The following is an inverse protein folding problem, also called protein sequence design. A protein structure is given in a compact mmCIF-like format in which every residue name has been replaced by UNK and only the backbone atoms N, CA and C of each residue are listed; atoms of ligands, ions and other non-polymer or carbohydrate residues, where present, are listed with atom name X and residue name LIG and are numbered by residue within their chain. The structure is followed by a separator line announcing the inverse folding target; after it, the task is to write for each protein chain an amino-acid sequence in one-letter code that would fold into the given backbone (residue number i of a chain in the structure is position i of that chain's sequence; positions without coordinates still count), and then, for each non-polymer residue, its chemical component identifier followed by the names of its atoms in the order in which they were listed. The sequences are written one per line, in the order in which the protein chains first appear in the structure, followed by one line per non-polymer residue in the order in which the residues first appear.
data_IF_849223038425
#
_entry.id   IF_849223038425
#
_cell.length_a   1.000
_cell.length_b   1.000
_cell.length_c   1.000
_cell.angle_alpha   90.00
_cell.angle_beta   90.00
_cell.angle_gamma   90.00
#
_symmetry.space_group_name_H-M   'P 1'
#
loop_
_entity.id
_entity.type
_entity.pdbx_description
1 polymer ?
#
# COMPACT_ATOMS: atom_id res chain seq x y z
N UNK A 1 9.87 11.98 -43.64
CA UNK A 1 10.97 12.39 -42.56
C UNK A 1 10.73 13.19 -41.46
N UNK A 2 10.13 12.48 -40.51
CA UNK A 2 10.07 13.44 -39.26
C UNK A 2 10.14 12.18 -38.00
N UNK A 3 11.75 12.62 -36.91
CA UNK A 3 11.63 11.63 -35.99
C UNK A 3 11.15 11.59 -34.58
N UNK A 4 10.08 10.67 -34.43
CA UNK A 4 9.83 10.71 -32.74
C UNK A 4 11.06 10.15 -31.88
N UNK A 5 11.57 11.17 -31.17
CA UNK A 5 12.10 11.01 -30.26
C UNK A 5 11.99 12.21 -29.19
N UNK A 6 10.97 11.16 -28.01
CA UNK A 6 10.79 11.45 -26.56
C UNK A 6 9.44 10.71 -25.59
N UNK A 7 9.85 9.70 -25.08
CA UNK A 7 9.47 9.17 -24.20
C UNK A 7 10.11 8.24 -23.36
N UNK A 8 11.37 8.11 -23.52
CA UNK A 8 12.18 6.80 -22.24
C UNK A 8 13.30 7.29 -21.40
N UNK A 9 12.56 8.71 -20.41
CA UNK A 9 13.42 8.94 -19.35
C UNK A 9 12.32 9.39 -18.36
N UNK A 10 11.35 8.02 -18.07
CA UNK A 10 10.79 8.22 -16.77
C UNK A 10 11.08 6.95 -15.80
N UNK A 11 11.49 5.70 -15.97
CA UNK A 11 12.00 4.26 -15.72
C UNK A 11 12.96 3.78 -14.68
N UNK A 12 13.79 4.44 -14.79
CA UNK A 12 14.56 3.98 -13.78
C UNK A 12 15.34 4.78 -12.27
N UNK A 13 14.45 4.00 -11.76
CA UNK A 13 14.25 4.52 -10.08
C UNK A 13 13.35 3.93 -9.20
N UNK A 14 12.70 3.17 -9.32
CA UNK A 14 11.49 3.05 -8.78
C UNK A 14 11.43 1.55 -8.12
N UNK A 15 12.15 1.15 -7.50
CA UNK A 15 11.87 -0.20 -6.99
C UNK A 15 13.09 -0.64 -5.58
N UNK A 16 13.71 0.11 -5.32
CA UNK A 16 14.88 -0.65 -4.43
C UNK A 16 14.46 -0.15 -2.43
N UNK A 17 13.76 0.92 -2.16
CA UNK A 17 13.38 1.53 -0.94
C UNK A 17 12.47 0.93 -0.29
N UNK A 18 11.80 0.19 -0.44
CA UNK A 18 10.00 -0.37 0.38
C UNK A 18 10.19 -1.53 1.70
N UNK A 19 11.48 -2.08 1.43
CA UNK A 19 11.60 -3.50 2.07
C UNK A 19 11.35 -3.26 3.95
N UNK A 20 11.82 -1.80 4.26
CA UNK A 20 11.98 -1.19 5.69
C UNK A 20 10.65 -1.17 6.67
N UNK A 21 9.87 -0.45 5.52
CA UNK A 21 8.63 -0.04 6.91
C UNK A 21 7.76 -1.43 7.35
N UNK A 22 7.85 -2.32 6.84
CA UNK A 22 7.01 -3.92 7.45
C UNK A 22 7.94 -4.58 8.69
N UNK A 23 9.26 -4.10 8.53
CA UNK A 23 10.11 -4.87 9.81
C UNK A 23 9.97 -4.42 11.13
N UNK A 24 9.94 -3.12 11.80
CA UNK A 24 10.22 -2.77 12.70
C UNK A 24 9.13 -2.73 14.09
N UNK A 25 8.57 -3.68 14.29
CA UNK A 25 7.19 -3.73 15.11
C UNK A 25 7.39 -4.98 15.72
N UNK A 26 8.71 -6.09 15.91
CA UNK A 26 8.90 -6.88 17.23
C UNK A 26 9.70 -6.54 18.34
N UNK A 27 9.75 -5.72 19.11
CA UNK A 27 9.92 -5.56 20.59
C UNK A 27 9.08 -6.54 21.46
N UNK A 28 9.09 -7.38 21.51
CA UNK A 28 9.04 -8.74 22.76
C UNK A 28 10.42 -9.71 23.10
N UNK A 29 10.10 -10.08 24.77
CA UNK A 29 10.91 -10.56 25.07
C UNK A 29 11.36 -12.36 24.31
N UNK A 30 12.47 -12.16 24.20
CA UNK A 30 12.33 -13.78 23.51
C UNK A 30 12.95 -14.80 25.02
N UNK A 31 11.81 -15.43 25.22
CA UNK A 31 10.94 -16.60 25.52
C UNK A 31 11.80 -17.81 25.04
N UNK A 32 12.72 -18.65 25.78
CA UNK A 32 13.24 -19.90 24.66
C UNK A 32 12.09 -20.36 23.43
N UNK A 33 12.40 -20.86 22.52
CA UNK A 33 11.11 -21.09 22.05
C UNK A 33 11.57 -22.42 21.42
N UNK A 34 10.93 -23.62 21.83
CA UNK A 34 11.35 -24.70 21.31
C UNK A 34 10.77 -25.35 20.09
N UNK A 35 11.99 -25.45 19.77
CA UNK A 35 12.54 -26.35 18.29
C UNK A 35 10.99 -27.17 17.79
N UNK A 36 9.70 -26.75 17.72
CA UNK A 36 9.47 -28.07 16.96
C UNK A 36 8.35 -27.00 15.61
N UNK A 37 8.53 -27.50 14.43
CA UNK A 37 8.26 -27.74 13.04
C UNK A 37 8.37 -27.15 12.19
N UNK A 38 9.58 -28.06 11.28
CA UNK A 38 10.02 -27.95 9.82
C UNK A 38 8.70 -28.31 8.97
N UNK A 39 7.73 -28.87 9.28
CA UNK A 39 6.38 -28.96 8.47
C UNK A 39 5.76 -28.16 8.08
N UNK A 40 5.14 -26.92 9.34
CA UNK A 40 3.63 -26.10 8.95
C UNK A 40 4.29 -24.74 8.05
N UNK A 41 5.80 -24.27 7.72
CA UNK A 41 6.03 -23.19 7.26
C UNK A 41 6.11 -23.31 5.84
N UNK A 42 6.20 -24.78 5.48
CA UNK A 42 6.07 -24.75 3.72
C UNK A 42 4.84 -24.79 3.48
N UNK A 43 3.97 -25.62 4.34
CA UNK A 43 2.53 -25.51 3.76
C UNK A 43 1.68 -24.14 3.95
N UNK A 44 2.26 -23.64 4.63
CA UNK A 44 1.74 -21.54 4.93
C UNK A 44 1.84 -21.03 3.95
N UNK A 45 3.36 -21.50 3.09
CA UNK A 45 3.87 -21.02 1.88
C UNK A 45 3.16 -21.11 0.40
N UNK A 46 2.93 -22.37 0.46
CA UNK A 46 2.59 -22.90 -0.56
C UNK A 46 0.81 -22.59 -0.36
N UNK A 47 -0.02 -22.03 0.35
CA UNK A 47 -1.55 -22.11 0.68
C UNK A 47 -1.27 -20.35 0.74
N UNK A 48 -0.74 -19.43 0.89
CA UNK A 48 -0.39 -18.16 0.81
C UNK A 48 -0.17 -17.66 -0.84
N UNK A 49 0.58 -18.97 -1.86
CA UNK A 49 0.88 -18.70 -2.98
C UNK A 49 -0.39 -18.79 -4.22
N UNK A 50 -0.61 -19.86 -3.42
CA UNK A 50 -2.37 -20.34 -4.06
C UNK A 50 -3.31 -19.53 -4.14
N UNK A 51 -3.38 -18.95 -2.84
CA UNK A 51 -4.66 -17.94 -3.01
C UNK A 51 -4.08 -16.78 -3.26
N UNK A 52 -2.90 -16.00 -3.50
CA UNK A 52 -2.80 -15.32 -4.03
C UNK A 52 -2.90 -14.83 -5.95
N UNK A 53 -2.38 -16.57 -6.25
CA UNK A 53 -2.68 -16.64 -7.91
C UNK A 53 -4.10 -16.80 -8.02
N UNK A 54 -4.90 -17.05 -6.88
CA UNK A 54 -6.45 -17.50 -7.26
C UNK A 54 -7.26 -15.54 -7.32
N UNK A 55 -6.78 -15.33 -6.41
CA UNK A 55 -7.21 -13.70 -5.93
C UNK A 55 -6.62 -13.20 -7.30
N UNK A 56 -5.80 -13.18 -8.08
CA UNK A 56 -5.35 -12.51 -9.00
C UNK A 56 -5.88 -12.79 -10.46
N UNK A 57 -6.48 -14.07 -10.45
CA UNK A 57 -7.59 -14.45 -11.48
C UNK A 57 -9.00 -14.31 -11.64
N UNK A 58 -9.48 -13.93 -10.11
CA UNK A 58 -10.79 -13.23 -9.43
C UNK A 58 -10.62 -11.87 -10.06
N UNK A 59 -9.60 -11.20 -9.92
CA UNK A 59 -9.46 -9.57 -10.06
C UNK A 59 -9.40 -9.03 -11.45
N UNK A 60 -9.14 -10.56 -12.34
CA UNK A 60 -8.91 -10.12 -13.85
C UNK A 60 -10.09 -10.04 -14.44
N UNK A 61 -11.26 -11.19 -14.02
CA UNK A 61 -12.27 -11.64 -13.99
C UNK A 61 -13.31 -10.23 -13.81
N UNK A 62 -12.47 -9.36 -12.78
CA UNK A 62 -13.35 -8.30 -12.25
C UNK A 62 -14.18 -8.71 -11.22
N UNK A 63 -13.71 -9.61 -10.52
CA UNK A 63 -14.69 -10.06 -9.10
C UNK A 63 -13.45 -9.90 -7.88
N UNK A 64 -13.21 -8.71 -7.96
CA UNK A 64 -12.79 -7.46 -6.87
C UNK A 64 -13.15 -8.28 -5.44
N UNK A 65 -14.52 -8.28 -5.34
CA UNK A 65 -15.10 -9.16 -3.96
C UNK A 65 -14.51 -10.16 -3.20
N UNK A 66 -14.29 -11.07 -4.97
CA UNK A 66 -14.19 -12.57 -4.48
C UNK A 66 -12.44 -12.33 -4.76
N UNK A 67 -12.00 -11.60 -4.86
CA UNK A 67 -10.61 -11.77 -5.01
C UNK A 67 -9.75 -11.12 -3.42
N UNK A 68 -10.59 -10.04 -3.05
CA UNK A 68 -11.21 -9.71 -1.30
C UNK A 68 -10.82 -10.90 -0.35
N UNK A 69 -12.19 -11.93 -0.22
CA UNK A 69 -12.65 -13.01 -0.10
C UNK A 69 -11.51 -13.89 -0.30
N UNK A 70 -11.11 -14.03 -0.72
CA UNK A 70 -9.81 -15.25 -1.21
C UNK A 70 -8.74 -14.67 -0.42
N UNK A 71 -8.31 -13.46 -0.47
CA UNK A 71 -7.08 -13.10 0.20
C UNK A 71 -7.19 -13.00 1.78
N UNK A 72 -8.41 -12.52 2.18
CA UNK A 72 -9.07 -12.84 3.91
C UNK A 72 -9.28 -14.15 4.31
N UNK A 73 -9.17 -15.49 3.55
CA UNK A 73 -9.32 -16.58 3.96
C UNK A 73 -8.05 -17.04 4.83
N UNK A 74 -6.61 -16.16 4.62
CA UNK A 74 -5.44 -16.22 5.07
C UNK A 74 -5.23 -15.54 6.53
N UNK A 75 -6.16 -14.46 6.74
CA UNK A 75 -5.84 -13.54 7.79
C UNK A 75 -6.26 -14.26 8.84
N UNK A 76 -5.22 -14.17 9.99
CA UNK A 76 -5.43 -14.86 11.14
C UNK A 76 -6.08 -14.54 12.15
N UNK A 77 -6.34 -12.78 12.03
CA UNK A 77 -6.67 -11.57 12.97
C UNK A 77 -8.06 -12.10 13.07
N UNK A 78 -8.95 -11.89 14.25
CA UNK A 78 -10.27 -11.62 14.25
C UNK A 78 -10.78 -10.62 13.76
N UNK A 79 -12.13 -11.13 12.32
CA UNK A 79 -12.55 -10.10 11.71
C UNK A 79 -13.01 -8.63 12.21
N UNK A 80 -13.14 -7.80 11.39
CA UNK A 80 -13.64 -6.51 11.83
C UNK A 80 -12.66 -5.44 13.30
N UNK A 81 -11.43 -5.96 13.11
CA UNK A 81 -10.45 -5.51 13.87
C UNK A 81 -9.65 -4.78 13.23
N UNK A 82 -8.61 -4.02 13.73
CA UNK A 82 -7.95 -2.93 13.24
C UNK A 82 -6.79 -3.77 12.13
N UNK A 83 -6.11 -4.59 12.85
CA UNK A 83 -5.19 -5.65 12.21
C UNK A 83 -5.84 -6.67 11.50
N UNK A 84 -6.85 -6.81 11.59
CA UNK A 84 -7.40 -7.34 10.23
C UNK A 84 -7.56 -6.72 9.00
N UNK A 85 -8.03 -5.00 9.16
CA UNK A 85 -8.69 -4.05 8.35
C UNK A 85 -7.12 -3.97 7.63
N UNK A 86 -5.87 -4.01 8.29
CA UNK A 86 -4.55 -3.92 7.98
C UNK A 86 -3.82 -4.65 7.45
N UNK A 87 -4.00 -5.86 7.85
CA UNK A 87 -3.43 -7.13 6.68
C UNK A 87 -3.93 -7.62 5.77
N UNK A 88 -5.47 -7.51 5.32
CA UNK A 88 -6.11 -7.60 4.52
C UNK A 88 -5.66 -6.12 3.27
N UNK A 89 -5.20 -4.84 3.48
CA UNK A 89 -5.13 -4.01 2.81
C UNK A 89 -3.46 -4.17 2.28
N UNK A 90 -2.96 -4.38 3.23
CA UNK A 90 -1.50 -4.87 2.89
C UNK A 90 -1.64 -6.45 1.58
N UNK A 91 -2.29 -7.31 1.44
CA UNK A 91 -2.22 -8.66 0.63
C UNK A 91 -3.27 -7.89 -0.68
N UNK A 92 -4.51 -6.85 -0.48
CA UNK A 92 -4.71 -6.48 -1.52
C UNK A 92 -4.01 -5.78 -2.73
N UNK A 93 -3.23 -4.98 -1.53
CA UNK A 93 -2.20 -4.19 -2.34
C UNK A 93 -0.77 -4.71 -2.93
N UNK A 94 -0.48 -6.04 -2.57
CA UNK A 94 0.78 -6.70 -3.18
C UNK A 94 0.16 -7.50 -4.04
N UNK A 95 -1.32 -7.62 -4.49
CA UNK A 95 -1.67 -8.32 -5.85
C UNK A 95 -1.98 -7.37 -6.63
N UNK A 96 -2.60 -5.66 -6.45
CA UNK A 96 -2.44 -4.70 -7.10
C UNK A 96 -1.14 -4.27 -8.01
N UNK A 97 -0.10 -4.39 -7.27
CA UNK A 97 1.19 -4.38 -7.85
C UNK A 97 1.56 -5.62 -8.81
N UNK A 98 1.20 -6.86 -8.25
CA UNK A 98 1.58 -7.55 -9.07
C UNK A 98 0.47 -7.31 -11.02
N UNK A 99 -0.33 -7.18 -10.70
CA UNK A 99 -1.39 -6.85 -11.65
C UNK A 99 -0.66 -5.69 -12.55
N UNK A 100 -0.27 -4.80 -11.83
CA UNK A 100 0.08 -3.71 -12.11
C UNK A 100 1.34 -3.76 -13.16
N UNK A 101 2.30 -4.83 -12.70
CA UNK A 101 3.77 -5.47 -13.39
C UNK A 101 3.13 -6.18 -14.58
N UNK A 102 2.44 -6.73 -14.51
CA UNK A 102 1.83 -7.79 -15.43
C UNK A 102 1.19 -7.18 -16.88
N UNK A 103 0.60 -5.79 -16.39
CA UNK A 103 0.02 -4.63 -17.38
C UNK A 103 -1.26 -4.60 -17.05
N UNK A 104 -1.71 -5.69 -16.49
CA UNK A 104 -3.56 -5.18 -15.84
C UNK A 104 -3.58 -4.20 -15.23
N UNK A 105 -3.42 -2.75 -15.54
CA UNK A 105 -3.09 -1.79 -14.27
C UNK A 105 -4.84 -1.35 -14.01
N UNK A 106 -5.74 -1.66 -14.81
CA UNK A 106 -7.45 -1.24 -14.40
C UNK A 106 -7.45 -2.25 -13.47
N UNK A 107 -7.61 -3.47 -13.62
CA UNK A 107 -7.66 -4.28 -12.08
C UNK A 107 -6.60 -4.05 -11.00
N UNK A 108 -5.28 -3.66 -11.31
CA UNK A 108 -4.44 -3.50 -10.29
C UNK A 108 -4.99 -2.09 -9.43
N UNK A 109 -5.46 -0.76 -10.68
CA UNK A 109 -6.14 0.27 -9.86
C UNK A 109 -7.70 -0.15 -9.19
N UNK A 110 -8.49 -1.04 -8.85
CA UNK A 110 -9.91 -1.48 -8.48
C UNK A 110 -9.39 -1.70 -7.16
N UNK A 111 -8.57 -3.21 -7.24
CA UNK A 111 -7.90 -3.29 -6.18
C UNK A 111 -7.44 -2.61 -5.38
N UNK A 112 -6.29 -1.93 -5.45
CA UNK A 112 -6.08 0.04 -4.95
C UNK A 112 -7.25 0.45 -4.12
N UNK A 113 -8.18 0.85 -5.02
CA UNK A 113 -9.73 1.44 -4.97
C UNK A 113 -10.15 0.63 -3.15
N UNK A 114 -9.94 -0.73 -3.82
CA UNK A 114 -10.56 -1.73 -2.13
C UNK A 114 -9.74 -2.00 -1.16
N UNK A 115 -8.61 -1.32 -1.40
CA UNK A 115 -7.46 -1.30 -0.26
C UNK A 115 -8.00 0.15 0.19
N UNK A 116 -7.73 0.93 -0.50
CA UNK A 116 -8.58 2.61 0.26
C UNK A 116 -9.55 2.30 1.11
N UNK A 117 -10.81 1.57 0.56
CA UNK A 117 -11.88 0.73 1.74
C UNK A 117 -11.25 0.83 2.74
N UNK A 118 -10.55 -0.44 2.92
CA UNK A 118 -10.10 -1.50 4.30
C UNK A 118 -9.39 -0.13 5.17
N UNK A 119 -8.92 0.68 4.55
CA UNK A 119 -7.97 1.45 5.42
C UNK A 119 -8.72 2.90 5.70
N UNK A 120 -9.68 2.80 5.46
CA UNK A 120 -10.67 4.17 5.46
C UNK A 120 -11.34 3.17 6.74
N UNK A 121 -11.98 1.87 6.98
CA UNK A 121 -11.98 0.76 7.87
C UNK A 121 -11.29 0.58 9.31
N UNK A 122 -9.68 0.87 9.31
CA UNK A 122 -8.86 1.17 10.05
C UNK A 122 -8.50 1.85 10.88
N UNK A 123 -9.03 3.49 9.80
CA UNK A 123 -8.49 4.44 10.64
C UNK A 123 -10.06 5.04 11.55
N UNK A 124 -11.17 4.37 10.84
CA UNK A 124 -12.41 4.69 11.40
C UNK A 124 -12.24 4.11 13.43
N UNK A 125 -11.98 1.92 13.03
CA UNK A 125 -11.63 2.02 14.23
C UNK A 125 -10.42 2.29 15.16
N UNK A 126 -8.71 2.64 14.63
CA UNK A 126 -7.99 3.44 15.40
C UNK A 126 -8.26 4.76 16.02
N UNK A 127 -8.99 5.64 15.50
CA UNK A 127 -9.88 6.80 16.01
C UNK A 127 -10.42 6.33 16.87
N UNK A 128 -11.43 5.25 16.74
CA UNK A 128 -12.27 4.94 18.36
C UNK A 128 -11.56 4.47 19.24
N UNK A 129 -10.38 3.65 19.21
CA UNK A 129 -9.76 3.14 20.47
C UNK A 129 -8.91 4.38 20.89
N UNK A 130 -8.53 5.38 20.21
CA UNK A 130 -7.53 6.68 20.15
C UNK A 130 -5.66 6.05 20.34
N UNK A 131 -6.03 5.14 19.30
CA UNK A 131 -4.59 4.72 18.45
C UNK A 131 -3.96 5.49 17.30
N UNK A 132 -3.50 6.38 17.71
CA UNK A 132 -3.11 7.42 16.90
C UNK A 132 -1.79 6.59 15.83
N UNK A 133 -1.27 5.99 16.60
CA UNK A 133 -0.38 5.13 15.73
C UNK A 133 -0.92 4.58 14.41
N UNK A 134 -1.52 3.68 14.43
CA UNK A 134 -2.43 2.42 13.66
C UNK A 134 -3.41 3.90 12.53
N UNK A 135 -4.11 4.79 13.44
CA UNK A 135 -4.30 5.38 12.71
C UNK A 135 -3.21 6.16 11.34
N UNK A 136 -2.24 6.98 11.75
CA UNK A 136 -1.13 7.48 10.95
C UNK A 136 -0.66 6.44 9.73
N UNK A 137 -0.21 5.36 10.38
CA UNK A 137 0.20 4.27 9.92
C UNK A 137 -0.71 3.48 8.19
N UNK A 138 -1.88 3.72 8.45
CA UNK A 138 -2.96 3.36 8.01
C UNK A 138 -3.54 4.89 6.57
N UNK A 139 -3.57 6.06 7.33
CA UNK A 139 -3.25 6.83 6.28
C UNK A 139 -1.89 7.21 5.45
N UNK A 140 -0.90 6.71 6.26
CA UNK A 140 0.31 7.33 5.25
C UNK A 140 0.41 5.92 4.14
N UNK A 141 -0.17 4.97 4.18
CA UNK A 141 -0.41 3.87 3.44
C UNK A 141 -1.20 4.35 2.15
N UNK A 142 -2.52 4.91 2.36
CA UNK A 142 -3.47 5.60 1.40
C UNK A 142 -3.31 6.45 0.85
N UNK A 143 -1.99 7.70 1.38
CA UNK A 143 -1.34 8.32 0.46
C UNK A 143 -0.66 8.13 -0.29
N UNK A 144 0.39 6.52 -0.17
CA UNK A 144 0.91 6.18 -1.04
C UNK A 144 0.14 5.54 -2.07
N UNK A 145 -1.05 5.19 -1.91
CA UNK A 145 -1.79 4.55 -2.47
C UNK A 145 -2.37 5.56 -3.96
N UNK A 146 -2.68 6.84 -3.25
CA UNK A 146 -2.93 7.79 -3.80
C UNK A 146 -2.13 8.22 -4.56
N UNK A 147 -1.04 8.45 -4.89
CA UNK A 147 0.15 8.74 -5.11
C UNK A 147 0.71 7.80 -6.48
N UNK A 148 0.86 6.58 -6.09
CA UNK A 148 1.25 5.14 -7.19
C UNK A 148 -0.30 5.21 -7.80
N UNK A 149 -1.09 5.15 -7.56
CA UNK A 149 -2.76 4.28 -8.67
C UNK A 149 -3.48 6.02 -9.25
N UNK A 150 -3.46 6.62 -8.32
CA UNK A 150 -4.65 7.45 -8.93
C UNK A 150 -3.43 8.86 -9.50
N UNK A 151 -2.21 8.84 -9.41
CA UNK A 151 -1.95 10.34 -9.76
C UNK A 151 -1.98 11.78 -8.95
N UNK A 152 -3.00 11.09 -7.67
CA UNK A 152 -3.03 12.26 -7.06
C UNK A 152 -2.68 13.05 -6.20
N UNK A 153 -1.82 13.84 -6.24
CA UNK A 153 -0.63 14.43 -5.69
C UNK A 153 -1.42 15.00 -4.61
N UNK A 154 -2.42 15.63 -5.26
CA UNK A 154 -2.76 16.47 -3.75
C UNK A 154 -3.83 16.05 -3.07
N UNK A 155 -4.44 14.49 -3.17
CA UNK A 155 -4.81 14.14 -1.75
C UNK A 155 -4.00 13.27 -1.24
N UNK A 156 -2.70 13.15 -1.56
CA UNK A 156 -1.70 12.25 -1.36
C UNK A 156 -1.12 13.13 -0.27
N UNK A 157 -1.09 14.22 -0.83
CA UNK A 157 -0.28 15.35 0.50
C UNK A 157 -1.17 15.71 1.50
N UNK A 158 -2.58 15.79 1.23
CA UNK A 158 -3.56 16.15 2.50
C UNK A 158 -3.47 14.55 3.57
N UNK A 159 -3.25 13.69 2.89
CA UNK A 159 -3.64 12.34 3.98
C UNK A 159 -2.41 12.14 4.46
N UNK A 160 -1.25 12.22 3.69
CA UNK A 160 0.51 12.46 4.37
C UNK A 160 0.62 13.80 5.84
N UNK A 161 -0.14 14.59 5.51
CA UNK A 161 -0.37 15.60 6.78
C UNK A 161 -1.03 15.34 8.02
N UNK A 162 -1.97 14.74 7.81
CA UNK A 162 -2.66 13.83 8.47
C UNK A 162 -1.78 13.16 8.89
N UNK A 163 -1.28 12.33 8.28
CA UNK A 163 -0.21 11.01 9.36
C UNK A 163 0.80 11.39 10.00
N UNK A 164 1.47 12.85 9.31
CA UNK A 164 2.81 13.38 10.10
C UNK A 164 2.01 14.16 11.25
N UNK A 165 1.03 14.64 11.65
CA UNK A 165 0.51 15.34 12.54
C UNK A 165 -0.45 14.53 13.89
N UNK A 166 -0.32 13.02 13.44
CA UNK A 166 -0.62 11.82 14.36
C UNK A 166 0.83 11.57 14.95
N UNK A 167 1.46 11.09 14.08
CA UNK A 167 3.16 10.88 14.24
C UNK A 167 3.95 10.92 13.73
N UNK A 168 4.43 12.76 14.50
CA UNK A 168 5.39 13.77 14.04
C UNK A 168 6.65 13.16 14.66
N UNK A 169 7.16 11.84 14.29
CA UNK A 169 8.11 11.18 14.63
C UNK A 169 8.55 10.32 13.22
N UNK A 170 7.73 9.98 12.93
CA UNK A 170 8.07 9.25 11.43
C UNK A 170 8.09 9.73 10.51
N UNK A 171 9.76 9.45 10.28
CA UNK A 171 10.72 9.74 9.42
C UNK A 171 10.02 9.09 8.06
N UNK A 172 9.74 8.19 7.71
CA UNK A 172 9.17 7.97 6.13
C UNK A 172 7.99 8.74 5.73
N UNK A 173 7.02 9.23 6.58
CA UNK A 173 5.76 9.90 6.41
C UNK A 173 6.42 11.59 5.79
N UNK A 174 7.52 12.03 7.19
CA UNK A 174 8.33 13.25 6.62
C UNK A 174 8.71 13.03 4.88
N UNK A 175 9.61 12.06 5.02
CA UNK A 175 10.48 12.24 3.45
C UNK A 175 9.64 12.06 2.63
N UNK A 176 8.13 11.48 2.14
CA UNK A 176 6.99 11.36 1.52
C UNK A 176 6.41 12.70 1.22
N UNK A 177 5.98 13.35 2.03
CA UNK A 177 5.90 14.80 2.42
C UNK A 177 6.66 15.83 1.28
N UNK A 178 7.75 15.78 2.10
CA UNK A 178 8.51 16.29 0.79
C UNK A 178 9.51 16.52 -0.32
N UNK A 179 9.28 15.14 -0.53
CA UNK A 179 9.22 14.71 -1.85
C UNK A 179 8.14 15.02 -2.59
N UNK A 180 6.57 15.03 -2.16
CA UNK A 180 5.24 15.81 -2.57
C UNK A 180 5.30 16.75 -2.80
N UNK A 181 5.93 17.57 -1.84
CA UNK A 181 6.23 19.06 -1.77
C UNK A 181 6.77 19.80 -2.91
N UNK A 182 8.14 18.89 -3.10
CA UNK A 182 8.81 19.49 -4.22
C UNK A 182 7.91 18.78 -5.48
N UNK A 183 8.05 17.95 -5.76
CA UNK A 183 7.05 17.43 -6.79
C UNK A 183 6.11 18.68 -7.56
N UNK A 184 4.95 19.18 -6.86
CA UNK A 184 3.79 19.93 -6.57
C UNK A 184 4.76 21.45 -6.90
N UNK A 185 5.58 21.87 -6.49
CA UNK A 185 5.96 22.87 -6.44
C UNK A 185 6.59 23.04 -7.99
N UNK A 186 7.33 21.82 -8.47
CA UNK A 186 7.89 21.75 -10.14
C UNK A 186 6.81 21.71 -10.92
N UNK A 187 5.82 21.01 -10.63
CA UNK A 187 5.06 21.17 -11.62
C UNK A 187 4.22 22.26 -12.11
N UNK A 188 3.90 23.42 -10.77
CA UNK A 188 3.34 24.38 -10.47
C UNK A 188 3.96 25.72 -10.87
N UNK A 189 5.29 25.33 -11.01
CA UNK A 189 6.54 26.06 -12.02
C UNK A 189 6.38 26.03 -13.07
N UNK A 190 6.70 24.78 -13.95
CA UNK A 190 6.00 24.49 -15.14
C UNK A 190 4.82 25.18 -16.08
N UNK A 191 3.96 24.68 -14.97
CA UNK A 191 2.80 25.22 -15.52
C UNK A 191 2.54 27.00 -15.93
N UNK A 192 3.21 27.83 -14.32
CA UNK A 192 2.94 28.83 -14.72
C UNK A 192 4.25 29.54 -16.10
N UNK A 193 5.64 28.89 -16.08
CA UNK A 193 6.50 29.19 -17.25
C UNK A 193 5.05 28.73 -18.98
N UNK A 194 4.50 27.68 -18.62
CA UNK A 194 3.97 27.56 -20.21
C UNK A 194 2.59 28.66 -20.52
N UNK A 195 2.36 29.48 -20.02
CA UNK A 195 1.32 30.82 -19.43
C UNK A 195 2.00 31.80 -19.58
N UNK A 196 3.66 31.68 -19.84
CA UNK A 196 3.62 33.44 -20.50
C UNK A 196 4.12 33.08 -22.07
#
# INVERSE_FOLDING_TARGET
MSTNLRSEWARGTLAVLLWAILANTVGAQSTPVTTASGGDGLTRTADFRRATVEAKDLARMQDIDGAERKLTTLNVTETGTMEWHRETAGRLIRVADELVREGARGQGAALANRTLQRLADCVTLAKRCGDKRSEADAKALAGWIHERYRGNIRTALAVYRDAAELAPEDRSVKEALDRLQQAEAMLNARVRAARR
#
